data_IF_418085352252
#
_entry.id   IF_418085352252
#
_cell.length_a   1.000
_cell.length_b   1.000
_cell.length_c   1.000
_cell.angle_alpha   90.00
_cell.angle_beta   90.00
_cell.angle_gamma   90.00
#
_symmetry.space_group_name_H-M   'P 1'
#
loop_
_entity.id
_entity.type
_entity.pdbx_description
1 polymer ?
#
# COMPACT_ATOMS: atom_id res chain seq x y z
N UNK A 1 10.48 15.17 -18.21
CA UNK A 1 10.81 13.92 -17.64
C UNK A 1 10.85 13.09 -17.57
N UNK A 2 8.88 12.55 -17.23
CA UNK A 2 8.28 10.80 -17.82
C UNK A 2 8.73 10.58 -18.92
N UNK A 3 8.50 11.30 -20.40
CA UNK A 3 8.52 10.34 -21.54
C UNK A 3 9.77 9.28 -21.55
N UNK A 4 10.96 10.07 -21.21
CA UNK A 4 12.17 9.55 -21.17
C UNK A 4 12.35 8.23 -20.27
N UNK A 5 11.59 8.25 -19.23
CA UNK A 5 11.16 7.35 -18.20
C UNK A 5 10.63 5.74 -18.56
N UNK A 6 9.61 6.01 -20.20
CA UNK A 6 8.83 5.09 -20.55
C UNK A 6 9.60 4.81 -21.84
N UNK A 7 10.84 4.98 -22.07
CA UNK A 7 11.68 4.97 -23.38
C UNK A 7 13.07 3.56 -23.03
N UNK A 8 12.46 3.41 -21.46
CA UNK A 8 13.48 2.15 -21.14
C UNK A 8 12.94 0.72 -21.45
N UNK A 9 13.73 0.26 -21.94
CA UNK A 9 13.95 -1.38 -22.40
C UNK A 9 12.92 -2.37 -21.11
N UNK A 10 12.14 -2.71 -20.78
CA UNK A 10 11.02 -3.35 -20.00
C UNK A 10 12.88 -4.75 -19.25
N UNK A 11 13.22 -5.53 -20.30
CA UNK A 11 14.69 -5.40 -20.15
C UNK A 11 15.44 -5.36 -19.13
N UNK A 12 16.01 -4.40 -19.17
CA UNK A 12 17.05 -3.32 -18.53
C UNK A 12 16.55 -2.80 -17.20
N UNK A 13 14.94 -3.06 -16.94
CA UNK A 13 14.31 -2.73 -15.62
C UNK A 13 14.74 -3.60 -15.13
N UNK A 14 13.99 -4.96 -15.73
CA UNK A 14 13.98 -6.13 -14.63
C UNK A 14 15.24 -6.53 -14.66
N UNK A 15 16.53 -6.14 -15.17
CA UNK A 15 17.74 -6.58 -15.04
C UNK A 15 18.22 -5.77 -13.81
N UNK A 16 17.66 -4.44 -13.20
CA UNK A 16 18.37 -3.61 -12.53
C UNK A 16 17.41 -3.97 -11.06
N UNK A 17 15.99 -4.38 -11.18
CA UNK A 17 15.48 -4.80 -9.65
C UNK A 17 16.26 -6.25 -9.82
N UNK A 18 16.30 -6.82 -10.59
CA UNK A 18 17.01 -8.56 -10.16
C UNK A 18 18.28 -7.93 -9.25
N UNK A 19 18.72 -7.21 -9.28
CA UNK A 19 20.06 -6.73 -8.73
C UNK A 19 19.77 -6.35 -7.15
N UNK A 20 18.58 -5.38 -7.15
CA UNK A 20 18.59 -4.98 -5.90
C UNK A 20 17.28 -6.10 -5.29
N UNK A 21 16.75 -6.43 -5.74
CA UNK A 21 16.04 -7.73 -4.99
C UNK A 21 17.15 -8.76 -4.42
N UNK A 22 18.03 -9.37 -5.37
CA UNK A 22 19.78 -9.89 -4.49
C UNK A 22 19.79 -9.29 -3.41
N UNK A 23 19.93 -8.02 -4.05
CA UNK A 23 21.08 -7.29 -2.40
C UNK A 23 19.60 -7.21 -0.90
N UNK A 24 18.44 -7.37 -0.93
CA UNK A 24 17.57 -6.94 0.11
C UNK A 24 17.58 -8.29 0.50
N UNK A 25 16.98 -9.30 -0.08
CA UNK A 25 16.85 -10.51 0.27
C UNK A 25 17.60 -11.28 1.54
N UNK A 26 16.41 -11.61 2.75
CA UNK A 26 17.87 -12.09 3.74
C UNK A 26 18.14 -11.04 4.97
N UNK A 27 18.19 -9.24 4.45
CA UNK A 27 18.97 -8.39 4.62
C UNK A 27 18.36 -7.52 5.49
N UNK A 28 18.85 -7.09 6.70
CA UNK A 28 17.98 -5.94 7.49
C UNK A 28 18.54 -4.60 6.47
N UNK A 29 17.45 -3.74 6.24
CA UNK A 29 17.03 -2.87 5.24
C UNK A 29 17.03 -1.44 6.07
N UNK A 30 18.00 -0.44 6.19
CA UNK A 30 18.08 0.39 6.79
C UNK A 30 17.22 1.96 6.02
N UNK A 31 16.51 2.47 5.78
CA UNK A 31 16.06 3.64 5.25
C UNK A 31 16.29 5.34 6.19
N UNK A 32 17.39 5.94 5.81
CA UNK A 32 17.09 6.94 6.44
C UNK A 32 16.58 8.31 5.66
N UNK A 33 16.17 9.52 6.35
CA UNK A 33 16.20 10.68 5.06
C UNK A 33 16.06 12.16 5.91
N UNK A 34 16.38 12.77 5.52
CA UNK A 34 16.36 14.64 6.03
C UNK A 34 15.77 14.72 7.05
N UNK A 35 14.15 14.13 6.51
CA UNK A 35 12.74 14.38 7.13
C UNK A 35 12.92 14.09 8.61
N UNK A 36 14.17 13.23 8.86
CA UNK A 36 13.51 12.50 10.10
C UNK A 36 13.22 11.15 9.89
N UNK A 37 13.43 10.32 8.90
CA UNK A 37 13.09 8.74 8.54
C UNK A 37 14.21 8.86 9.01
N UNK A 38 14.16 7.28 9.62
CA UNK A 38 14.90 6.52 10.20
C UNK A 38 14.59 5.04 10.47
N UNK A 39 14.45 4.67 9.67
CA UNK A 39 13.22 3.00 9.67
C UNK A 39 14.54 2.05 9.08
N UNK A 40 13.69 0.75 10.34
CA UNK A 40 14.70 -0.53 9.65
C UNK A 40 13.67 -2.05 9.90
N UNK A 41 13.93 -2.53 9.06
CA UNK A 41 13.22 -3.82 8.70
C UNK A 41 14.14 -4.95 7.98
N UNK A 42 13.87 -5.88 8.43
CA UNK A 42 14.09 -7.38 7.93
C UNK A 42 13.34 -7.64 6.53
N UNK A 43 14.06 -8.33 5.44
CA UNK A 43 13.00 -8.54 4.46
C UNK A 43 13.49 -10.07 4.22
N UNK A 44 12.26 -10.91 4.82
CA UNK A 44 12.61 -12.23 4.83
C UNK A 44 13.60 -12.87 3.29
N UNK A 45 14.50 -14.04 3.17
CA UNK A 45 15.14 -15.15 2.36
C UNK A 45 13.76 -15.08 0.79
N UNK A 46 13.04 -15.45 1.69
CA UNK A 46 11.70 -16.26 0.87
C UNK A 46 10.27 -15.06 0.81
N UNK A 47 10.58 -14.09 0.71
CA UNK A 47 9.99 -12.90 0.43
C UNK A 47 9.42 -12.56 -0.52
N UNK A 48 7.70 -12.70 -0.83
CA UNK A 48 7.49 -12.76 -2.52
C UNK A 48 7.32 -11.02 -2.61
N UNK A 49 7.91 -11.16 -3.64
CA UNK A 49 8.40 -9.83 -4.05
C UNK A 49 7.78 -9.17 -5.39
N UNK A 50 6.76 -8.52 -5.86
CA UNK A 50 6.28 -7.90 -6.92
C UNK A 50 6.84 -7.05 -7.72
N UNK A 51 7.12 -7.42 -8.88
CA UNK A 51 8.15 -6.30 -10.00
C UNK A 51 7.14 -5.66 -10.81
N UNK A 52 7.24 -4.06 -11.03
CA UNK A 52 6.59 -4.07 -12.03
C UNK A 52 7.78 -3.40 -12.92
N UNK A 53 8.17 -3.70 -14.33
CA UNK A 53 8.98 -3.94 -15.09
C UNK A 53 8.66 -3.47 -16.34
N UNK A 54 7.16 -2.80 -16.61
CA UNK A 54 6.69 -1.66 -18.15
C UNK A 54 6.61 -3.44 -18.74
N UNK A 55 6.80 -4.66 -18.88
CA UNK A 55 6.25 -5.73 -19.45
C UNK A 55 5.17 -6.51 -19.54
N UNK A 56 4.12 -5.92 -20.42
CA UNK A 56 2.62 -6.15 -20.10
C UNK A 56 2.21 -7.58 -21.31
N UNK A 57 3.31 -8.39 -21.16
CA UNK A 57 2.81 -9.75 -22.14
C UNK A 57 2.18 -10.93 -21.30
N UNK A 58 1.57 -11.93 -22.13
CA UNK A 58 0.76 -12.92 -21.62
C UNK A 58 1.73 -13.64 -20.76
N UNK A 59 2.96 -14.30 -21.21
CA UNK A 59 4.02 -14.71 -20.39
C UNK A 59 4.49 -14.46 -19.16
N UNK A 60 4.46 -12.92 -19.13
CA UNK A 60 4.98 -12.46 -17.59
C UNK A 60 3.75 -12.41 -16.65
N UNK A 61 2.76 -12.53 -16.83
CA UNK A 61 1.53 -13.09 -16.44
C UNK A 61 1.07 -14.74 -15.83
N UNK A 62 1.80 -15.34 -16.61
CA UNK A 62 1.83 -16.97 -16.62
C UNK A 62 1.91 -17.57 -15.24
N UNK A 63 2.33 -16.99 -14.49
CA UNK A 63 2.80 -17.62 -13.15
C UNK A 63 2.61 -16.51 -12.11
N UNK A 64 1.84 -15.63 -12.33
CA UNK A 64 1.57 -14.26 -11.23
C UNK A 64 0.86 -15.02 -10.21
N UNK A 65 0.84 -15.25 -8.94
CA UNK A 65 0.55 -15.17 -7.62
C UNK A 65 -0.88 -14.07 -6.75
N UNK A 66 -0.10 -13.19 -7.39
CA UNK A 66 -1.67 -12.20 -6.81
C UNK A 66 -1.86 -10.85 -8.00
N UNK A 67 -3.25 -10.27 -7.94
CA UNK A 67 -3.13 -8.92 -8.78
C UNK A 67 -1.67 -8.51 -9.30
N UNK A 68 -1.24 -7.49 -8.62
CA UNK A 68 -0.34 -7.01 -8.05
C UNK A 68 0.88 -7.32 -8.96
N UNK A 69 0.94 -9.17 -8.95
CA UNK A 69 2.13 -9.51 -9.81
C UNK A 69 2.05 -9.07 -11.81
N UNK A 70 0.65 -9.01 -11.98
CA UNK A 70 0.32 -8.67 -12.99
C UNK A 70 -0.44 -7.40 -13.37
N UNK A 71 -0.02 -6.49 -12.98
CA UNK A 71 -0.10 -5.09 -12.63
C UNK A 71 1.07 -4.65 -13.61
N UNK A 72 1.32 -3.65 -14.38
CA UNK A 72 2.10 -2.52 -14.64
C UNK A 72 1.60 -1.46 -14.99
N UNK A 73 2.35 -0.38 -14.18
CA UNK A 73 2.22 0.67 -14.01
C UNK A 73 3.32 1.87 -14.79
N UNK A 74 2.76 2.70 -15.72
CA UNK A 74 3.81 3.55 -16.67
C UNK A 74 4.34 4.98 -16.01
N UNK A 75 5.18 5.24 -16.26
CA UNK A 75 6.80 4.44 -15.97
C UNK A 75 6.93 3.35 -15.08
N UNK A 76 7.31 2.17 -15.19
CA UNK A 76 7.51 1.47 -14.20
C UNK A 76 8.59 1.61 -13.93
N UNK A 77 9.62 0.39 -13.31
CA UNK A 77 10.62 0.45 -12.29
C UNK A 77 10.19 0.44 -10.59
N UNK A 78 9.46 -0.29 -10.43
CA UNK A 78 9.16 -0.50 -9.00
C UNK A 78 8.75 -2.50 -8.61
N UNK A 79 9.59 -2.49 -7.37
CA UNK A 79 10.13 -3.55 -6.37
C UNK A 79 9.30 -3.47 -5.26
N UNK A 80 8.52 -4.26 -5.40
CA UNK A 80 7.41 -4.19 -3.77
C UNK A 80 7.35 -5.49 -3.11
N UNK A 81 7.24 -5.26 -1.65
CA UNK A 81 6.80 -6.60 -0.65
C UNK A 81 6.29 -5.56 0.39
N UNK A 82 5.39 -6.79 0.70
CA UNK A 82 4.20 -6.61 2.17
C UNK A 82 5.08 -7.76 3.43
N UNK A 83 6.28 -8.63 2.62
CA UNK A 83 6.80 -9.70 3.78
C UNK A 83 7.96 -8.88 4.93
N UNK A 84 7.46 -7.91 5.00
CA UNK A 84 8.55 -7.41 6.36
C UNK A 84 8.58 -8.24 7.70
N UNK A 85 9.89 -7.98 8.15
CA UNK A 85 9.72 -8.47 9.96
C UNK A 85 10.71 -7.51 10.46
N UNK A 86 10.32 -7.49 11.87
CA UNK A 86 10.57 -6.67 12.75
C UNK A 86 11.34 -5.26 12.33
N UNK A 87 9.54 -4.10 11.69
CA UNK A 87 10.05 -3.14 11.35
C UNK A 87 10.14 -2.61 13.00
N UNK A 88 11.12 -1.09 12.75
CA UNK A 88 11.46 -0.18 14.00
C UNK A 88 11.99 0.71 13.42
N UNK A 89 11.40 2.07 14.55
CA UNK A 89 12.31 3.74 14.41
C UNK A 89 11.03 4.39 13.70
N UNK A 90 11.42 5.06 13.01
CA UNK A 90 10.72 6.47 12.66
C UNK A 90 10.84 6.18 10.75
N UNK A 91 9.10 6.41 10.32
CA UNK A 91 9.31 6.72 8.96
C UNK A 91 8.22 8.14 8.65
N UNK A 92 8.53 9.00 7.99
CA UNK A 92 7.94 10.45 7.79
C UNK A 92 7.63 10.24 6.19
N UNK A 93 5.96 10.08 5.57
CA UNK A 93 5.21 10.24 5.03
C UNK A 93 3.81 10.82 4.44
N UNK A 94 3.42 11.18 3.08
CA UNK A 94 2.07 11.49 3.46
C UNK A 94 1.51 10.16 3.75
N UNK A 95 -0.19 10.53 4.59
CA UNK A 95 -1.03 9.66 5.07
C UNK A 95 -1.93 8.99 3.45
N UNK A 96 -1.61 9.74 2.74
CA UNK A 96 -2.08 9.24 1.59
C UNK A 96 -1.08 9.78 0.17
N UNK A 97 -1.58 9.05 -1.21
CA UNK A 97 -1.25 8.98 -2.58
C UNK A 97 -1.28 10.63 -2.85
N UNK A 98 -1.88 11.53 -2.47
CA UNK A 98 -2.12 12.94 -2.48
C UNK A 98 -1.62 13.66 -1.81
N UNK A 99 -0.45 15.08 -2.39
CA UNK A 99 0.67 15.90 -2.23
C UNK A 99 -0.59 16.67 -1.48
N UNK A 100 -1.31 17.00 -1.46
CA UNK A 100 -2.21 17.99 -0.83
C UNK A 100 -2.37 17.10 0.66
N UNK A 101 -2.13 15.90 0.95
CA UNK A 101 -2.64 15.01 2.04
C UNK A 101 -1.54 15.00 3.38
N UNK A 102 -1.81 14.80 4.59
CA UNK A 102 -1.62 15.14 5.60
C UNK A 102 0.05 14.27 5.71
N UNK A 103 1.02 15.06 6.29
CA UNK A 103 2.63 14.63 6.37
C UNK A 103 2.32 14.28 8.02
N UNK A 104 2.88 12.92 7.96
CA UNK A 104 2.96 11.85 9.25
C UNK A 104 3.64 11.61 9.78
N UNK A 105 4.51 11.68 11.02
CA UNK A 105 5.50 10.20 11.69
C UNK A 105 4.85 9.08 12.38
N UNK A 106 5.15 8.36 11.56
CA UNK A 106 5.00 6.73 12.19
C UNK A 106 6.43 6.13 13.02
N UNK A 107 6.23 5.64 14.18
CA UNK A 107 6.66 5.33 15.17
C UNK A 107 7.01 3.62 14.91
N UNK A 108 7.62 2.91 14.43
CA UNK A 108 7.56 1.32 14.48
C UNK A 108 8.28 0.80 15.88
N UNK A 109 7.45 -0.45 16.26
CA UNK A 109 8.30 -1.12 17.21
C UNK A 109 7.50 -2.65 16.88
N UNK A 110 8.90 -3.56 17.06
CA UNK A 110 8.65 -5.17 16.66
C UNK A 110 7.59 -5.32 15.82
N UNK A 111 7.73 -4.43 14.62
CA UNK A 111 6.70 -4.89 13.73
C UNK A 111 5.36 -3.76 12.78
N UNK A 112 5.03 -3.23 14.23
CA UNK A 112 3.87 -2.41 14.47
C UNK A 112 4.37 -1.22 14.70
N UNK A 113 2.66 -0.54 13.98
CA UNK A 113 3.14 1.24 14.05
C UNK A 113 2.45 1.35 16.11
N UNK A 114 3.05 2.25 16.88
CA UNK A 114 2.84 1.80 17.95
C UNK A 114 2.67 3.77 18.27
N UNK A 115 2.79 4.89 17.43
CA UNK A 115 2.45 6.35 17.36
C UNK A 115 2.45 6.72 15.80
N UNK A 116 1.47 7.74 15.70
CA UNK A 116 1.56 8.17 14.65
C UNK A 116 1.03 9.95 15.14
N UNK A 117 1.71 10.74 14.50
CA UNK A 117 2.43 12.19 14.74
C UNK A 117 1.79 12.41 13.06
N UNK A 118 1.12 13.87 13.70
CA UNK A 118 0.39 14.93 12.21
C UNK A 118 2.10 16.24 12.27
N UNK A 119 2.63 16.04 11.43
CA UNK A 119 3.81 17.46 10.93
C UNK A 119 2.97 18.26 10.26
N UNK A 120 1.95 18.24 9.63
CA UNK A 120 1.33 19.39 8.70
C UNK A 120 0.39 17.86 8.29
N UNK A 121 -1.38 19.04 8.66
CA UNK A 121 -3.23 18.77 7.88
C UNK A 121 -2.78 17.49 7.74
N UNK A 122 -2.85 16.60 8.67
CA UNK A 122 -2.97 15.22 9.28
C UNK A 122 -3.71 15.11 10.47
N UNK A 123 -4.02 15.93 11.03
CA UNK A 123 -4.73 16.17 12.57
C UNK A 123 -5.87 14.94 12.21
N UNK A 124 -6.47 15.15 11.43
CA UNK A 124 -7.97 13.92 11.58
C UNK A 124 -7.77 12.48 11.50
N UNK A 125 -6.94 12.69 10.62
CA UNK A 125 -5.87 10.98 10.15
C UNK A 125 -5.42 10.52 10.89
N UNK A 126 -5.00 11.09 11.93
CA UNK A 126 -4.11 10.90 13.13
C UNK A 126 -4.94 10.76 13.83
N UNK A 127 -6.18 11.23 14.44
CA UNK A 127 -6.78 11.68 15.41
C UNK A 127 -7.55 9.84 15.19
N UNK A 128 -8.16 9.50 13.75
CA UNK A 128 -9.25 8.77 13.16
C UNK A 128 -7.88 7.02 13.53
N UNK A 129 -6.58 7.42 13.71
CA UNK A 129 -5.94 6.46 13.74
C UNK A 129 -5.62 6.04 14.99
N UNK A 130 -6.11 6.51 16.46
CA UNK A 130 -5.91 6.73 17.45
C UNK A 130 -6.03 5.08 18.46
N UNK A 131 -5.51 3.85 18.64
CA UNK A 131 -5.59 2.69 19.16
C UNK A 131 -6.59 2.58 20.60
N UNK A 132 -7.59 3.04 20.29
CA UNK A 132 -9.10 2.93 21.15
C UNK A 132 -10.15 3.27 20.39
N UNK A 133 -10.38 3.85 19.55
CA UNK A 133 -11.85 4.17 19.24
C UNK A 133 -12.25 2.95 17.89
N UNK A 134 -13.11 1.60 18.91
CA UNK A 134 -13.81 1.35 17.70
C UNK A 134 -14.55 1.87 16.94
N UNK A 135 -14.86 1.61 15.30
CA UNK A 135 -15.20 2.44 14.92
C UNK A 135 -17.22 2.65 15.37
N UNK A 136 -17.86 3.55 15.44
CA UNK A 136 -19.29 3.42 15.96
C UNK A 136 -19.84 2.13 15.20
N UNK A 137 -20.98 1.32 15.80
CA UNK A 137 -21.31 0.21 15.06
C UNK A 137 -22.49 0.71 14.28
N UNK A 138 -22.10 0.15 12.89
CA UNK A 138 -23.13 1.03 11.69
C UNK A 138 -25.15 1.04 12.59
N UNK A 139 -25.13 2.27 12.62
CA UNK A 139 -26.73 2.22 13.07
C UNK A 139 -27.53 1.33 12.12
N UNK A 140 -27.81 0.59 12.42
CA UNK A 140 -29.19 -0.44 11.63
C UNK A 140 -30.18 1.20 11.65
N UNK A 141 -30.41 1.16 10.31
CA UNK A 141 -31.46 1.53 10.14
C UNK A 141 -32.69 1.35 10.57
N UNK A 142 -33.88 2.11 10.97
CA UNK A 142 -35.19 1.27 11.35
C UNK A 142 -35.66 0.74 10.42
N UNK A 143 -36.26 -0.53 10.38
CA UNK A 143 -36.96 -1.28 9.49
C UNK A 143 -37.86 -0.39 9.40
N UNK A 144 -37.91 0.24 8.11
CA UNK A 144 -39.24 0.73 7.26
C UNK A 144 -40.30 -0.36 7.17
N UNK A 145 -41.14 -0.62 8.31
CA UNK A 145 -42.27 -1.68 8.14
C UNK A 145 -43.57 -0.52 6.64
N UNK A 146 -43.13 -0.67 5.62
CA UNK A 146 -43.90 -0.59 4.45
C UNK A 146 -45.16 -1.48 4.13
N UNK A 147 -46.04 -1.59 4.60
CA UNK A 147 -47.20 -2.34 4.37
C UNK A 147 -47.75 -1.73 3.21
N UNK A 148 -46.83 -2.48 2.15
CA UNK A 148 -47.76 -2.25 1.08
C UNK A 148 -48.77 -3.40 0.58
N UNK A 149 -50.35 -2.67 -0.08
CA UNK A 149 -51.52 -2.98 -0.31
C UNK A 149 -51.83 -3.86 -1.28
N UNK A 150 -52.06 -4.90 -1.20
CA UNK A 150 -52.64 -6.44 -2.02
C UNK A 150 -53.35 -5.91 -3.00
N UNK A 151 -52.53 -6.45 -4.28
CA UNK A 151 -53.60 -5.83 -5.25
C UNK A 151 -54.69 -7.03 -5.63
N UNK A 152 -55.81 -6.17 -5.55
CA UNK A 152 -57.19 -7.17 -5.63
C UNK A 152 -57.40 -7.34 -7.77
N UNK A 153 -57.54 -8.46 -8.10
CA UNK A 153 -57.66 -9.51 -8.79
C UNK A 153 -59.56 -8.62 -9.76
N UNK A 154 -59.02 -8.13 -10.70
CA UNK A 154 -60.49 -7.96 -11.60
C UNK A 154 -60.90 -9.49 -12.32
N UNK A 155 -62.15 -9.60 -12.49
CA UNK A 155 -62.54 -11.03 -13.15
C UNK A 155 -62.85 -10.62 -14.57
N UNK A 156 -62.81 -11.70 -15.18
CA UNK A 156 -62.40 -12.13 -16.50
C UNK A 156 -63.18 -11.00 -17.57
#
# INVERSE_FOLDING_TARGET
>A
MYQRAIEIEPAEIARRIAVIEKGIRGATVRVTAPNGTDFTCRIPQNAHMHRNTGEATREKTRDARSVRDREEELPASVLRTTDIENAQGTFVGYVSFDTRSGLVRATFKDGKVTALESLHGAEAQVESWRPGRRPPEPRTAPENSSSAPTPRSLPC
#
